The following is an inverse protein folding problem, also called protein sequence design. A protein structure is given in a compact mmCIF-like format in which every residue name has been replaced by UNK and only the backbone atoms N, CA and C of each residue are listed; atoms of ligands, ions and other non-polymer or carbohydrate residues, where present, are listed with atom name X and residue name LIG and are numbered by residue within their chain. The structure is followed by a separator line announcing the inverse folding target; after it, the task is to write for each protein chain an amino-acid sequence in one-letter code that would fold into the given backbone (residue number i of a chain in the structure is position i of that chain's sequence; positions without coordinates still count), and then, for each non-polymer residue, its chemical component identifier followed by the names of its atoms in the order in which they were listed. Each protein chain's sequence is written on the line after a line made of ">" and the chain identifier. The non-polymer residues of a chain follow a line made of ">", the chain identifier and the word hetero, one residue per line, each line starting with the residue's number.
data_IF_475892459314
#
_entry.id   IF_475892459314
#
_cell.length_a   1.000
_cell.length_b   1.000
_cell.length_c   1.000
_cell.angle_alpha   90.00
_cell.angle_beta   90.00
_cell.angle_gamma   90.00
#
_symmetry.space_group_name_H-M   'P 1'
#
loop_
_entity.id
_entity.type
_entity.pdbx_description
1 polymer ?
#
# COMPACT_ATOMS: atom_id res chain seq x y z
N UNK A 1 48.79 -74.02 39.40
CA UNK A 1 48.30 -74.62 40.86
C UNK A 1 46.58 -74.15 41.24
N UNK A 2 46.16 -74.87 40.90
CA UNK A 2 45.13 -75.45 41.62
C UNK A 2 43.82 -74.51 41.93
N UNK A 3 42.55 -75.00 41.80
CA UNK A 3 41.84 -75.95 41.31
C UNK A 3 40.58 -75.90 41.04
N UNK A 4 39.69 -76.45 40.28
CA UNK A 4 38.35 -76.80 40.16
C UNK A 4 37.12 -76.65 41.45
N UNK A 5 36.19 -76.04 40.95
CA UNK A 5 35.22 -76.93 41.29
C UNK A 5 33.64 -76.56 40.55
N UNK A 6 33.21 -77.18 40.20
CA UNK A 6 31.27 -77.56 39.38
C UNK A 6 30.99 -77.95 40.29
N UNK A 7 29.57 -77.16 40.43
CA UNK A 7 28.57 -77.55 41.32
C UNK A 7 27.19 -77.31 40.37
N UNK A 8 26.71 -78.25 39.80
CA UNK A 8 25.63 -78.54 39.03
C UNK A 8 24.37 -78.71 39.84
N UNK A 9 23.28 -78.18 40.43
CA UNK A 9 22.08 -78.60 40.81
C UNK A 9 21.42 -77.91 39.74
N UNK A 10 20.30 -79.40 38.97
CA UNK A 10 18.91 -79.08 38.35
C UNK A 10 18.19 -79.37 39.55
N UNK A 11 17.34 -78.67 39.05
CA UNK A 11 15.50 -78.80 39.31
C UNK A 11 14.57 -78.20 38.45
N UNK A 12 13.92 -79.46 37.83
CA UNK A 12 12.84 -79.41 37.24
C UNK A 12 11.07 -78.34 37.65
N UNK A 13 10.92 -77.73 36.46
CA UNK A 13 9.29 -78.14 36.52
C UNK A 13 8.34 -76.77 37.23
N UNK A 14 7.88 -76.21 36.50
CA UNK A 14 6.57 -76.15 35.81
C UNK A 14 5.90 -74.94 35.18
N UNK A 15 4.85 -75.30 34.27
CA UNK A 15 4.11 -74.40 33.14
C UNK A 15 3.57 -73.18 33.58
N UNK A 16 3.43 -72.40 33.10
CA UNK A 16 2.59 -71.12 33.36
C UNK A 16 2.39 -70.16 32.47
N UNK A 17 1.42 -70.46 30.95
CA UNK A 17 1.18 -69.40 29.76
C UNK A 17 0.78 -68.49 30.43
N UNK A 18 1.50 -66.81 29.64
CA UNK A 18 0.78 -65.59 29.96
C UNK A 18 1.24 -64.94 28.89
N UNK A 19 1.02 -64.91 27.43
CA UNK A 19 1.24 -64.22 26.48
C UNK A 19 0.30 -62.66 26.78
N UNK A 20 1.08 -61.44 27.06
CA UNK A 20 0.84 -60.60 26.71
C UNK A 20 1.87 -59.61 25.93
N UNK A 21 1.24 -59.63 24.49
CA UNK A 21 1.70 -58.47 23.45
C UNK A 21 1.24 -57.16 23.96
N UNK A 22 2.43 -56.80 24.67
CA UNK A 22 1.92 -55.46 24.99
C UNK A 22 2.76 -54.64 23.49
N UNK A 23 1.76 -54.18 22.11
CA UNK A 23 1.85 -53.33 21.37
C UNK A 23 1.90 -51.71 21.81
N UNK A 24 3.06 -51.88 22.21
CA UNK A 24 3.23 -50.02 22.09
C UNK A 24 3.17 -49.03 20.94
N UNK A 25 2.09 -49.09 21.16
CA UNK A 25 1.86 -47.74 19.73
C UNK A 25 2.71 -46.24 20.53
N UNK A 26 3.73 -46.40 19.88
CA UNK A 26 4.54 -45.30 19.52
C UNK A 26 4.00 -44.17 18.70
N UNK A 27 2.54 -44.12 18.48
CA UNK A 27 2.64 -43.27 18.08
C UNK A 27 3.26 -41.77 17.90
N UNK A 28 4.17 -41.68 16.75
CA UNK A 28 5.21 -40.57 16.48
C UNK A 28 4.10 -39.89 16.52
N UNK A 29 3.86 -38.29 17.12
CA UNK A 29 3.61 -37.15 17.02
C UNK A 29 4.61 -37.06 15.07
N UNK A 30 4.13 -37.11 14.09
CA UNK A 30 5.31 -36.41 12.82
C UNK A 30 4.85 -35.45 13.05
N UNK A 31 6.16 -34.89 13.88
CA UNK A 31 6.44 -32.77 13.58
C UNK A 31 6.18 -32.17 12.37
N UNK A 32 4.67 -32.49 12.14
CA UNK A 32 3.76 -31.07 10.55
C UNK A 32 4.89 -30.30 10.35
N UNK A 33 5.71 -30.88 9.48
CA UNK A 33 6.76 -30.01 9.22
C UNK A 33 5.97 -28.36 8.81
N UNK A 34 5.92 -27.61 9.71
CA UNK A 34 5.95 -26.19 9.30
C UNK A 34 5.83 -25.71 7.59
N UNK A 35 5.01 -25.51 7.27
CA UNK A 35 5.08 -24.93 5.78
C UNK A 35 5.07 -23.83 5.56
N UNK A 36 5.91 -22.94 4.79
CA UNK A 36 5.93 -21.64 4.40
C UNK A 36 5.95 -21.35 3.26
N UNK A 37 5.20 -20.19 2.72
CA UNK A 37 4.85 -20.04 1.41
C UNK A 37 5.22 -18.17 1.67
N UNK A 38 5.73 -18.11 0.48
CA UNK A 38 6.57 -16.62 0.32
C UNK A 38 5.77 -15.83 -0.41
N UNK A 39 5.62 -14.76 -0.16
CA UNK A 39 4.82 -13.39 -0.93
C UNK A 39 6.45 -12.26 -0.51
N UNK A 40 6.03 -11.64 -2.17
CA UNK A 40 7.01 -10.67 -2.51
C UNK A 40 6.55 -9.30 -1.82
N UNK A 41 7.60 -8.49 -1.65
CA UNK A 41 7.27 -6.87 -1.79
C UNK A 41 8.66 -6.12 -2.03
N UNK A 42 8.03 -5.36 -3.26
CA UNK A 42 8.81 -4.14 -3.22
C UNK A 42 8.65 -2.72 -3.09
N UNK A 43 9.45 -2.77 -1.92
CA UNK A 43 8.52 -1.01 -1.40
C UNK A 43 10.23 0.07 -0.55
N UNK A 44 10.16 0.99 -1.08
CA UNK A 44 10.83 1.88 -0.83
C UNK A 44 11.27 2.16 1.11
N UNK A 45 12.06 1.00 1.44
CA UNK A 45 12.63 1.21 2.50
C UNK A 45 14.01 2.11 3.04
N UNK A 46 14.50 2.39 2.00
CA UNK A 46 15.62 3.36 1.97
C UNK A 46 15.34 4.45 2.12
N UNK A 47 13.76 5.36 2.03
CA UNK A 47 13.73 6.76 1.89
C UNK A 47 12.77 6.58 3.22
N UNK A 48 12.32 7.74 4.35
CA UNK A 48 11.87 7.63 5.71
C UNK A 48 10.84 8.04 5.17
N UNK A 49 9.87 8.56 4.30
CA UNK A 49 8.69 8.22 4.50
C UNK A 49 7.66 6.94 3.96
N UNK A 50 8.94 6.03 3.31
CA UNK A 50 8.46 4.77 2.96
C UNK A 50 9.02 3.72 3.68
N UNK A 51 9.24 3.77 4.83
CA UNK A 51 9.56 2.19 5.75
C UNK A 51 8.56 2.45 6.82
N UNK A 52 7.71 3.28 7.28
CA UNK A 52 6.58 3.05 7.54
C UNK A 52 5.60 2.20 6.79
N UNK A 53 5.50 2.35 5.45
CA UNK A 53 4.62 1.51 4.54
C UNK A 53 5.09 0.13 4.67
N UNK A 54 6.30 -0.24 4.62
CA UNK A 54 6.87 -1.56 4.70
C UNK A 54 6.52 -2.33 5.80
N UNK A 55 6.47 -1.51 6.85
CA UNK A 55 6.77 -2.38 8.28
C UNK A 55 5.21 -2.37 8.82
N UNK A 56 4.25 -1.43 7.48
CA UNK A 56 2.75 -1.64 8.06
C UNK A 56 2.24 -3.27 7.23
N UNK A 57 2.89 -3.10 5.95
CA UNK A 57 2.76 -4.79 5.22
C UNK A 57 3.25 -5.49 6.02
N UNK A 58 4.38 -5.58 6.82
CA UNK A 58 5.11 -6.68 7.73
C UNK A 58 3.74 -6.50 8.82
N UNK A 59 3.22 -5.73 9.27
CA UNK A 59 2.26 -6.01 10.39
C UNK A 59 0.93 -6.69 10.51
N UNK A 60 0.84 -6.96 8.69
CA UNK A 60 -0.50 -7.51 8.25
C UNK A 60 0.05 -8.94 8.64
N UNK A 61 1.20 -9.17 7.80
CA UNK A 61 2.34 -10.47 8.01
C UNK A 61 1.89 -10.87 8.98
N UNK A 62 2.22 -10.69 9.98
CA UNK A 62 2.81 -10.73 11.53
C UNK A 62 0.67 -11.15 12.03
N UNK A 63 -0.09 -10.10 11.65
CA UNK A 63 -1.48 -10.80 12.22
C UNK A 63 -2.17 -11.62 11.41
N UNK A 64 -1.68 -12.59 10.25
CA UNK A 64 -1.90 -13.66 9.03
C UNK A 64 -1.43 -14.63 10.33
N UNK A 65 -0.24 -14.62 10.23
CA UNK A 65 0.90 -16.01 11.42
C UNK A 65 -0.07 -16.06 12.43
N UNK A 66 -0.45 -14.95 13.08
CA UNK A 66 -0.97 -15.59 14.10
C UNK A 66 -2.30 -16.19 14.15
N UNK A 67 -2.99 -16.09 13.08
CA UNK A 67 -3.88 -16.45 13.03
C UNK A 67 -4.06 -18.16 12.31
N UNK A 68 -2.74 -18.41 12.39
CA UNK A 68 -2.02 -19.70 11.75
C UNK A 68 -1.80 -19.41 10.21
N UNK A 69 -1.30 -18.69 10.08
CA UNK A 69 -0.84 -18.35 8.57
C UNK A 69 -1.76 -18.54 7.37
N UNK A 70 -1.56 -18.51 5.71
CA UNK A 70 -2.23 -18.88 4.57
C UNK A 70 -2.50 -20.32 4.66
N UNK A 71 -3.83 -20.92 3.81
CA UNK A 71 -3.77 -22.63 3.80
C UNK A 71 -3.11 -23.07 4.79
N UNK A 72 -3.16 -22.74 6.16
CA UNK A 72 -2.09 -23.50 7.30
C UNK A 72 -0.12 -23.40 6.93
N UNK A 73 -0.19 -22.55 6.26
CA UNK A 73 1.42 -21.98 6.05
C UNK A 73 1.69 -20.68 6.94
N UNK A 74 2.84 -20.68 7.37
CA UNK A 74 3.58 -19.47 7.68
C UNK A 74 3.40 -18.51 6.86
N UNK A 75 3.14 -17.08 6.65
CA UNK A 75 3.60 -16.24 5.25
C UNK A 75 5.29 -15.99 5.53
N UNK A 76 5.97 -15.60 4.69
CA UNK A 76 7.49 -14.69 4.80
C UNK A 76 7.12 -13.75 3.70
N UNK A 77 7.31 -12.47 4.27
CA UNK A 77 7.29 -11.56 3.16
C UNK A 77 8.74 -11.34 2.78
N UNK A 78 9.10 -11.73 1.48
CA UNK A 78 10.70 -11.47 1.31
C UNK A 78 10.11 -9.77 0.51
N UNK A 79 11.09 -8.79 1.30
CA UNK A 79 10.81 -7.66 1.31
C UNK A 79 11.92 -7.28 0.29
N UNK A 80 11.90 -6.39 -0.53
CA UNK A 80 13.23 -5.75 -1.45
C UNK A 80 13.12 -4.40 -1.40
N UNK A 81 14.18 -3.49 -1.48
CA UNK A 81 13.83 -1.89 -1.50
C UNK A 81 13.98 -1.47 -2.69
N UNK A 82 12.64 -1.07 -3.21
CA UNK A 82 12.69 0.01 -5.39
C UNK A 82 13.58 1.18 -4.95
N UNK A 83 14.16 1.75 -3.87
CA UNK A 83 14.90 2.82 -3.78
C UNK A 83 14.06 4.15 -4.15
N UNK A 84 12.72 4.31 -4.64
CA UNK A 84 11.86 4.64 -5.40
C UNK A 84 12.75 4.92 -7.35
N UNK A 85 13.25 4.12 -7.59
CA UNK A 85 14.04 4.14 -9.08
C UNK A 85 13.11 2.41 -9.35
N UNK A 86 12.74 2.93 -11.12
CA UNK A 86 11.97 2.12 -11.64
C UNK A 86 12.76 0.70 -12.24
N UNK A 87 14.18 1.04 -12.63
CA UNK A 87 15.24 0.17 -12.80
C UNK A 87 15.51 -1.03 -11.58
N UNK A 88 15.61 -0.31 -10.30
CA UNK A 88 16.10 -1.18 -9.12
C UNK A 88 14.90 -2.24 -8.88
N UNK A 89 13.25 -1.40 -8.56
CA UNK A 89 12.06 -1.82 -8.76
C UNK A 89 12.09 -3.45 -9.13
N UNK A 90 12.27 -3.02 -10.90
CA UNK A 90 12.25 -4.32 -11.98
C UNK A 90 13.41 -5.30 -11.52
N UNK A 91 14.40 -5.14 -11.17
CA UNK A 91 15.11 -6.30 -10.77
C UNK A 91 14.65 -6.79 -9.72
N UNK A 92 14.94 -5.92 -8.67
CA UNK A 92 13.74 -6.47 -7.20
C UNK A 92 12.86 -7.53 -7.61
N UNK A 93 11.86 -7.04 -8.23
CA UNK A 93 10.73 -7.88 -8.71
C UNK A 93 11.28 -8.81 -9.41
N UNK A 94 12.13 -8.90 -10.58
CA UNK A 94 12.58 -10.26 -11.42
C UNK A 94 13.26 -11.03 -10.03
N UNK A 95 14.36 -10.90 -9.22
CA UNK A 95 14.15 -11.73 -8.47
C UNK A 95 13.49 -12.69 -7.41
N UNK A 96 12.51 -11.51 -6.87
CA UNK A 96 11.68 -12.17 -6.15
C UNK A 96 10.54 -13.47 -6.96
N UNK A 97 10.18 -13.27 -8.44
CA UNK A 97 9.26 -14.24 -9.16
C UNK A 97 10.73 -14.94 -9.70
N UNK A 98 11.71 -14.99 -10.06
CA UNK A 98 12.51 -15.61 -10.37
C UNK A 98 13.06 -16.56 -9.43
N UNK A 99 14.10 -16.40 -8.34
CA UNK A 99 14.49 -16.89 -7.17
C UNK A 99 13.46 -17.20 -6.17
N UNK A 100 12.75 -16.35 -5.74
CA UNK A 100 12.08 -16.78 -4.67
C UNK A 100 10.46 -17.79 -5.30
N UNK A 101 9.84 -17.23 -5.91
CA UNK A 101 8.93 -17.95 -7.14
C UNK A 101 7.69 -17.72 -6.47
N UNK A 102 7.29 -16.43 -6.12
CA UNK A 102 6.56 -15.64 -5.70
C UNK A 102 4.95 -15.46 -6.46
N UNK A 103 3.93 -15.88 -6.22
CA UNK A 103 2.50 -15.64 -6.60
C UNK A 103 1.98 -14.11 -6.72
N UNK A 104 2.10 -13.68 -5.67
CA UNK A 104 2.03 -12.24 -5.08
C UNK A 104 2.75 -11.47 -4.45
N UNK A 105 2.83 -10.23 -5.08
CA UNK A 105 3.55 -9.30 -5.37
C UNK A 105 2.78 -7.84 -4.68
N UNK A 106 3.41 -7.53 -3.24
CA UNK A 106 2.94 -6.14 -2.87
C UNK A 106 3.76 -4.76 -3.25
N UNK A 107 3.67 -3.94 -3.55
CA UNK A 107 4.08 -2.67 -4.66
C UNK A 107 3.25 -2.69 -5.69
N UNK A 108 4.46 -1.93 -6.38
CA UNK A 108 5.32 -0.47 -5.46
C UNK A 108 4.92 0.50 -4.96
N UNK A 109 4.97 1.18 -4.49
CA UNK A 109 4.48 2.76 -3.88
C UNK A 109 4.53 3.56 -4.79
N UNK A 110 5.29 4.08 -5.71
CA UNK A 110 5.70 4.99 -6.41
C UNK A 110 4.43 4.37 -7.88
N UNK A 111 3.63 4.68 -8.73
CA UNK A 111 3.26 4.50 -9.88
C UNK A 111 4.74 4.44 -10.91
N UNK A 112 5.71 5.00 -11.29
CA UNK A 112 6.75 5.17 -12.02
C UNK A 112 7.28 3.78 -11.56
N UNK A 113 7.38 3.23 -10.51
CA UNK A 113 7.94 2.12 -10.26
C UNK A 113 6.90 0.87 -10.57
N UNK A 114 6.29 0.98 -10.31
CA UNK A 114 4.75 -0.30 -10.48
C UNK A 114 4.78 -0.44 -11.82
N UNK A 115 4.38 0.48 -12.86
CA UNK A 115 3.95 0.41 -13.84
C UNK A 115 5.23 -0.45 -14.86
N UNK A 116 6.30 -0.06 -14.87
CA UNK A 116 7.25 -1.08 -14.94
C UNK A 116 7.48 -2.44 -14.35
N UNK A 117 7.51 -2.78 -13.32
CA UNK A 117 7.65 -3.75 -12.66
C UNK A 117 6.25 -4.69 -13.37
N UNK A 118 4.92 -4.32 -13.21
CA UNK A 118 3.37 -4.53 -14.10
C UNK A 118 3.97 -5.02 -14.86
N UNK A 119 4.53 -4.26 -16.03
CA UNK A 119 3.76 -4.52 -17.49
C UNK A 119 5.31 -5.74 -17.83
N UNK A 120 6.40 -5.83 -17.13
CA UNK A 120 7.50 -6.68 -17.54
C UNK A 120 8.12 -7.69 -16.83
N UNK A 121 7.08 -7.68 -15.65
CA UNK A 121 7.89 -8.53 -15.39
C UNK A 121 6.40 -9.60 -14.20
N UNK A 122 5.61 -8.67 -13.79
CA UNK A 122 4.59 -9.56 -12.86
C UNK A 122 3.44 -10.15 -13.62
N UNK A 123 3.07 -9.26 -14.17
CA UNK A 123 1.99 -9.93 -15.91
C UNK A 123 2.42 -10.87 -16.88
N UNK A 124 3.68 -10.84 -17.59
CA UNK A 124 4.02 -11.80 -17.92
C UNK A 124 4.60 -13.20 -17.46
N UNK A 125 4.82 -12.70 -15.79
CA UNK A 125 4.95 -14.01 -15.10
C UNK A 125 3.67 -14.78 -14.36
N UNK A 126 2.42 -13.67 -14.57
CA UNK A 126 1.39 -14.08 -13.92
C UNK A 126 1.36 -14.19 -12.63
N UNK A 127 1.89 -12.91 -12.41
CA UNK A 127 1.61 -12.68 -10.91
C UNK A 127 1.00 -11.68 -10.38
N UNK A 128 0.08 -11.88 -9.29
CA UNK A 128 -1.17 -10.84 -8.85
C UNK A 128 0.07 -9.67 -8.31
N UNK A 129 -0.37 -8.49 -8.85
CA UNK A 129 0.07 -7.46 -8.02
C UNK A 129 -0.82 -6.46 -7.29
N UNK A 130 -0.56 -5.97 -6.29
CA UNK A 130 -1.57 -5.23 -5.38
C UNK A 130 -0.56 -3.93 -4.92
N UNK A 131 -0.39 -2.56 -5.40
CA UNK A 131 -0.54 -1.56 -4.84
C UNK A 131 -1.06 -1.10 -4.04
N UNK A 132 -0.24 -0.78 -2.67
CA UNK A 132 -0.85 0.42 -1.91
C UNK A 132 -1.61 2.13 -2.13
N UNK A 133 -0.51 2.81 -3.30
CA UNK A 133 -0.43 3.64 -3.28
C UNK A 133 -0.16 4.54 -4.68
N UNK A 134 -0.14 3.57 -5.45
CA UNK A 134 0.55 3.74 -7.16
C UNK A 134 -1.02 4.53 -7.56
N UNK A 135 -1.01 5.82 -8.00
CA UNK A 135 -2.07 6.28 -7.80
C UNK A 135 -3.00 6.85 -9.66
N UNK A 136 -1.45 6.81 -10.52
CA UNK A 136 -1.84 7.11 -11.70
C UNK A 136 -2.80 7.05 -12.52
N UNK A 137 -3.86 7.55 -13.35
CA UNK A 137 -4.67 7.08 -14.48
C UNK A 137 -4.25 6.11 -15.02
N UNK A 138 -2.61 6.29 -15.52
CA UNK A 138 -2.65 5.23 -17.03
C UNK A 138 -2.45 3.94 -16.42
N UNK A 139 -2.71 3.55 -14.85
CA UNK A 139 -3.18 2.30 -14.86
C UNK A 139 -4.73 1.69 -14.97
N UNK A 140 -5.54 2.58 -14.74
CA UNK A 140 -6.73 2.73 -15.06
C UNK A 140 -7.18 2.56 -17.07
N UNK A 141 -6.09 3.27 -17.72
CA UNK A 141 -6.13 3.36 -19.32
C UNK A 141 -5.57 1.67 -19.28
N UNK A 142 -4.55 1.63 -18.60
CA UNK A 142 -4.12 0.50 -19.53
C UNK A 142 -4.55 -1.32 -18.62
N UNK A 143 -5.43 -0.82 -17.96
CA UNK A 143 -6.34 -1.98 -17.41
C UNK A 143 -7.44 -2.22 -18.83
N UNK A 144 -8.13 -0.61 -18.56
CA UNK A 144 -9.23 -0.84 -20.02
C UNK A 144 -8.60 -1.28 -21.30
N UNK A 145 -7.64 -1.35 -21.11
CA UNK A 145 -7.08 -2.08 -23.05
C UNK A 145 -6.74 -3.50 -22.94
N UNK A 146 -6.90 -4.21 -21.67
CA UNK A 146 -6.53 -5.29 -21.28
C UNK A 146 -5.27 -5.89 -21.11
N UNK A 147 -4.18 -4.60 -20.63
CA UNK A 147 -2.86 -5.10 -20.89
C UNK A 147 -2.67 -5.67 -19.37
N UNK A 148 -3.42 -6.17 -18.36
CA UNK A 148 -2.84 -6.26 -16.96
C UNK A 148 -3.64 -7.74 -17.24
N UNK A 149 -4.38 -8.02 -17.58
CA UNK A 149 -4.98 -9.80 -17.51
C UNK A 149 -5.46 -9.91 -16.03
N UNK A 150 -6.09 -8.28 -15.71
CA UNK A 150 -6.84 -8.41 -14.15
C UNK A 150 -5.57 -9.20 -13.19
N UNK A 151 -4.41 -9.36 -13.01
CA UNK A 151 -3.72 -9.02 -12.50
C UNK A 151 -2.99 -7.90 -11.54
N UNK A 152 -3.38 -6.63 -11.72
CA UNK A 152 -3.35 -5.49 -11.07
C UNK A 152 -4.64 -5.30 -10.17
N UNK A 153 -4.14 -4.67 -8.80
CA UNK A 153 -4.47 -3.72 -7.75
C UNK A 153 -4.29 -2.47 -6.89
N UNK A 154 -4.80 -1.85 -6.45
CA UNK A 154 -4.54 -0.97 -6.05
C UNK A 154 -5.77 -0.30 -5.12
N UNK A 155 -5.03 -0.43 -3.80
CA UNK A 155 -6.05 0.22 -2.89
C UNK A 155 -6.45 1.57 -1.95
N UNK A 156 -5.58 2.54 -3.12
CA UNK A 156 -5.39 4.23 -3.46
C UNK A 156 -6.49 4.25 -4.59
N UNK A 157 -6.84 5.43 -4.18
CA UNK A 157 -7.88 6.22 -5.25
C UNK A 157 -7.19 6.58 -6.10
N UNK A 158 -7.48 7.26 -7.30
CA UNK A 158 -6.80 7.44 -8.26
C UNK A 158 -6.10 9.30 -8.38
N UNK A 159 -5.26 9.44 -9.32
CA UNK A 159 -4.65 10.97 -9.24
C UNK A 159 -5.69 12.24 -9.87
N UNK A 160 -7.20 11.53 -10.11
CA UNK A 160 -8.28 12.76 -10.24
C UNK A 160 -8.94 13.11 -9.28
N UNK A 161 -8.96 12.30 -8.37
CA UNK A 161 -9.27 12.43 -6.71
C UNK A 161 -8.64 14.15 -6.21
N UNK A 162 -7.15 13.72 -6.56
CA UNK A 162 -6.18 14.78 -5.59
C UNK A 162 -6.19 15.71 -6.65
N UNK A 163 -6.52 15.71 -8.01
CA UNK A 163 -6.56 16.82 -8.88
C UNK A 163 -7.37 17.68 -8.16
N UNK A 164 -8.52 16.80 -8.56
CA UNK A 164 -10.18 17.67 -7.94
C UNK A 164 -9.62 18.61 -7.09
N UNK A 165 -9.54 18.19 -5.43
CA UNK A 165 -9.65 18.80 -4.06
C UNK A 165 -8.61 19.89 -4.52
N UNK A 166 -7.15 19.09 -5.07
CA UNK A 166 -6.44 20.41 -5.00
C UNK A 166 -7.03 21.56 -6.12
N UNK A 167 -7.38 21.41 -7.01
CA UNK A 167 -8.03 22.42 -7.78
C UNK A 167 -9.24 23.48 -7.22
N UNK A 168 -10.07 22.42 -6.29
CA UNK A 168 -11.32 23.03 -4.68
C UNK A 168 -10.28 23.87 -4.18
N UNK A 169 -9.52 23.54 -3.42
CA UNK A 169 -8.52 24.22 -2.48
C UNK A 169 -7.70 25.88 -3.44
N UNK A 170 -7.40 26.10 -4.77
CA UNK A 170 -7.32 27.03 -5.22
C UNK A 170 -8.73 27.42 -5.01
N UNK A 171 -9.76 27.13 -6.19
CA UNK A 171 -10.87 27.90 -6.22
C UNK A 171 -11.38 28.53 -4.64
N UNK A 172 -11.43 28.04 -3.45
CA UNK A 172 -11.97 28.46 -2.09
C UNK A 172 -11.15 29.35 -1.73
N UNK A 173 -9.75 29.41 -1.73
CA UNK A 173 -8.87 30.30 -1.31
C UNK A 173 -8.68 31.54 -1.99
N UNK A 174 -9.30 31.52 -3.50
CA UNK A 174 -9.81 32.46 -4.06
C UNK A 174 -8.42 32.92 -5.08
N UNK A 175 -7.69 31.35 -5.25
CA UNK A 175 -6.18 32.19 -6.53
C UNK A 175 -6.87 32.28 -7.95
N UNK A 176 -6.06 32.96 -7.98
CA UNK A 176 -6.71 32.84 -10.05
C UNK A 176 -5.54 32.34 -11.04
N UNK A 177 -4.35 32.04 -10.43
CA UNK A 177 -3.04 32.11 -11.18
C UNK A 177 -2.30 30.83 -10.43
N UNK A 178 -1.71 29.69 -10.93
CA UNK A 178 -1.21 28.71 -10.34
C UNK A 178 -0.02 27.80 -10.79
N UNK A 179 1.06 27.99 -10.33
CA UNK A 179 2.32 27.74 -10.77
C UNK A 179 2.47 26.11 -10.67
N UNK A 180 2.66 24.92 -11.27
CA UNK A 180 2.96 23.56 -10.81
C UNK A 180 4.64 23.21 -11.35
N UNK A 181 4.62 22.61 -9.89
CA UNK A 181 6.31 21.84 -9.94
C UNK A 181 5.54 20.39 -9.80
N UNK A 182 6.18 19.80 -10.73
CA UNK A 182 5.80 18.04 -10.67
C UNK A 182 6.98 16.80 -10.72
N UNK A 183 6.98 16.22 -9.92
CA UNK A 183 7.98 14.80 -10.24
C UNK A 183 7.66 14.41 -11.66
N UNK A 184 9.13 14.58 -12.59
CA UNK A 184 9.60 13.78 -13.65
C UNK A 184 9.30 11.97 -13.87
N UNK A 185 7.91 12.31 -13.00
CA UNK A 185 7.85 10.40 -13.52
C UNK A 185 6.01 10.24 -14.00
N UNK A 186 5.95 9.16 -13.81
CA UNK A 186 4.79 8.35 -14.33
C UNK A 186 3.76 9.12 -13.24
N UNK A 187 3.51 9.13 -11.74
CA UNK A 187 2.32 9.81 -11.30
C UNK A 187 2.74 11.26 -11.05
N UNK A 188 3.44 12.07 -10.94
CA UNK A 188 3.79 12.95 -11.45
C UNK A 188 3.30 13.88 -12.60
N UNK A 189 3.69 13.45 -13.54
CA UNK A 189 3.07 13.59 -14.72
C UNK A 189 1.96 13.95 -15.14
N UNK A 190 1.01 12.76 -14.51
CA UNK A 190 -0.24 12.37 -14.30
C UNK A 190 -0.87 13.44 -13.59
N UNK A 191 -0.50 13.69 -12.39
CA UNK A 191 -1.47 14.47 -11.73
C UNK A 191 -0.91 16.15 -12.30
N UNK A 192 0.39 16.18 -12.58
CA UNK A 192 0.69 17.97 -13.01
C UNK A 192 -0.35 17.65 -14.14
N UNK A 193 -0.39 16.88 -15.51
CA UNK A 193 -1.72 17.31 -16.55
C UNK A 193 -3.22 17.27 -15.70
N UNK A 194 -3.98 16.30 -14.86
CA UNK A 194 -4.78 16.68 -14.59
C UNK A 194 -5.03 17.40 -13.87
N UNK A 195 -4.44 18.21 -12.88
CA UNK A 195 -4.40 19.43 -12.27
C UNK A 195 -4.51 20.85 -13.11
N UNK A 196 -3.94 20.91 -14.32
CA UNK A 196 -3.35 22.02 -14.83
C UNK A 196 -5.03 21.70 -15.87
N UNK A 197 -5.58 20.87 -15.91
CA UNK A 197 -6.69 20.62 -17.03
C UNK A 197 -7.80 21.28 -15.86
N UNK A 198 -7.82 20.94 -14.27
CA UNK A 198 -8.74 21.16 -13.36
C UNK A 198 -8.83 22.55 -13.14
N UNK A 199 -7.90 23.43 -13.18
CA UNK A 199 -7.10 24.78 -12.88
C UNK A 199 -8.01 25.54 -13.97
N UNK A 200 -7.69 24.74 -15.49
CA UNK A 200 -8.05 25.50 -16.54
C UNK A 200 -9.91 25.55 -16.35
N UNK A 201 -10.52 24.57 -16.20
CA UNK A 201 -11.84 24.04 -16.07
C UNK A 201 -12.51 25.17 -14.79
N UNK A 202 -11.70 25.63 -14.32
CA UNK A 202 -11.92 26.46 -13.02
C UNK A 202 -12.12 28.04 -13.38
N UNK A 203 -11.54 28.70 -14.71
CA UNK A 203 -10.96 29.40 -14.76
C UNK A 203 -9.66 29.90 -14.58
N UNK A 204 -8.97 29.38 -13.76
CA UNK A 204 -7.85 29.32 -13.14
C UNK A 204 -6.95 29.22 -14.10
N UNK A 205 -5.78 30.29 -14.25
CA UNK A 205 -4.80 30.81 -15.26
C UNK A 205 -3.64 29.31 -14.39
N UNK A 206 -2.74 28.75 -15.68
CA UNK A 206 -1.79 28.26 -15.62
C UNK A 206 -0.35 28.71 -15.45
N UNK A 207 0.01 29.72 -14.97
CA UNK A 207 1.84 30.18 -15.89
C UNK A 207 2.58 29.33 -15.87
N UNK A 208 2.58 28.33 -15.35
CA UNK A 208 3.72 27.31 -15.63
C UNK A 208 3.48 26.55 -15.41
N UNK A 209 4.15 24.74 -15.85
CA UNK A 209 3.95 23.38 -15.78
C UNK A 209 5.39 23.09 -15.80
N UNK A 210 6.15 22.56 -14.67
CA UNK A 210 7.38 22.45 -14.73
C UNK A 210 7.78 21.11 -13.94
N UNK A 211 8.69 20.66 -14.77
CA UNK A 211 8.79 18.95 -13.88
C UNK A 211 10.32 19.12 -13.20
N UNK A 212 10.69 18.31 -12.40
CA UNK A 212 11.65 18.42 -11.30
C UNK A 212 11.57 17.03 -11.80
N UNK A 213 13.11 16.80 -11.68
CA UNK A 213 14.09 15.77 -12.62
C UNK A 213 15.15 15.10 -10.96
N UNK A 214 14.89 13.76 -10.69
CA UNK A 214 16.12 13.48 -9.51
C UNK A 214 17.42 13.87 -9.96
N UNK A 215 18.17 13.63 -8.60
CA UNK A 215 19.80 13.77 -8.67
C UNK A 215 20.23 14.88 -9.63
N UNK A 216 19.30 16.16 -9.40
CA UNK A 216 20.03 17.40 -9.71
C UNK A 216 20.66 18.11 -8.23
N UNK A 217 21.57 19.32 -8.15
CA UNK A 217 21.97 19.59 -7.92
C UNK A 217 21.58 20.95 -7.14
N UNK A 218 20.54 21.80 -7.75
CA UNK A 218 19.61 22.62 -8.14
C UNK A 218 18.45 22.16 -8.26
N UNK A 219 17.23 23.03 -7.79
CA UNK A 219 16.12 23.58 -9.06
C UNK A 219 15.88 24.79 -9.26
N UNK A 220 16.92 25.60 -9.07
CA UNK A 220 16.70 27.10 -8.93
C UNK A 220 16.46 27.35 -10.66
N UNK A 221 16.68 26.76 -11.73
CA UNK A 221 16.63 27.06 -13.59
C UNK A 221 14.70 26.92 -13.01
N UNK A 222 14.30 25.88 -12.76
CA UNK A 222 13.22 25.24 -12.64
C UNK A 222 11.96 26.26 -11.86
N UNK A 223 12.33 26.38 -10.98
CA UNK A 223 12.10 27.42 -9.92
C UNK A 223 11.84 28.67 -10.70
N UNK A 224 12.97 28.99 -11.24
CA UNK A 224 12.86 30.54 -12.01
C UNK A 224 11.93 29.98 -13.21
N UNK A 225 11.54 29.73 -13.85
CA UNK A 225 11.06 29.34 -14.67
C UNK A 225 9.19 28.95 -14.47
N UNK A 226 8.84 28.83 -13.21
CA UNK A 226 7.78 28.49 -11.88
C UNK A 226 7.48 30.54 -12.23
N UNK A 227 8.60 30.89 -11.30
CA UNK A 227 8.04 32.43 -10.87
C UNK A 227 7.95 33.23 -12.17
N UNK A 228 8.07 33.16 -13.43
CA UNK A 228 8.23 33.92 -14.26
C UNK A 228 6.91 34.42 -14.25
N UNK A 229 5.74 33.70 -14.42
CA UNK A 229 4.03 34.61 -14.28
C UNK A 229 3.79 34.88 -13.30
N UNK A 230 4.24 35.48 -12.13
CA UNK A 230 4.08 35.66 -10.81
C UNK A 230 2.97 35.13 -10.48
N UNK A 231 2.46 33.85 -9.83
CA UNK A 231 1.09 33.29 -9.53
C UNK A 231 1.19 33.57 -8.31
N UNK A 232 -0.22 33.30 -8.12
CA UNK A 232 -0.85 33.43 -6.92
C UNK A 232 -0.62 32.12 -5.59
N UNK A 233 -0.33 30.90 -6.38
CA UNK A 233 0.16 30.21 -5.40
C UNK A 233 1.07 29.05 -6.50
N UNK A 234 1.35 28.25 -5.91
CA UNK A 234 2.26 27.02 -6.37
C UNK A 234 1.66 25.39 -6.02
N UNK A 235 1.12 24.71 -6.80
CA UNK A 235 1.15 23.11 -6.80
C UNK A 235 1.98 22.54 -6.80
N UNK A 236 2.49 21.41 -6.03
CA UNK A 236 3.70 21.09 -5.36
C UNK A 236 3.02 19.09 -5.33
N UNK A 237 3.59 18.84 -7.00
CA UNK A 237 3.06 17.17 -6.89
C UNK A 237 4.90 16.56 -7.10
N UNK A 238 5.14 16.76 -6.00
CA UNK A 238 6.96 15.86 -5.16
C UNK A 238 6.96 15.48 -4.12
N UNK A 239 7.98 14.29 -3.78
CA UNK A 239 8.35 13.44 -2.87
C UNK A 239 9.17 14.22 -2.00
N UNK A 240 9.06 14.27 -0.87
CA UNK A 240 9.73 14.83 0.00
C UNK A 240 11.09 15.39 0.37
N UNK A 241 12.06 15.01 -0.24
CA UNK A 241 13.05 15.26 -1.18
C UNK A 241 12.92 16.53 -1.70
N UNK A 242 12.97 16.02 -3.19
CA UNK A 242 12.70 17.36 -4.12
C UNK A 242 11.79 18.25 -3.76
N UNK A 243 10.33 17.76 -2.79
CA UNK A 243 9.47 19.06 -2.37
C UNK A 243 10.51 19.70 -1.57
N UNK A 244 10.96 19.62 -0.50
CA UNK A 244 11.82 20.62 0.96
C UNK A 244 12.86 21.20 -0.35
N UNK A 245 13.36 20.82 -1.57
CA UNK A 245 14.71 21.36 -2.26
C UNK A 245 13.95 22.55 -3.15
N UNK A 246 12.87 22.08 -3.80
CA UNK A 246 12.21 22.79 -4.65
C UNK A 246 11.71 24.23 -3.78
N UNK A 247 11.05 23.87 -2.59
CA UNK A 247 10.51 25.02 -1.76
C UNK A 247 11.31 25.91 -1.12
N UNK A 248 12.56 25.49 -0.65
CA UNK A 248 13.60 26.17 -0.48
C UNK A 248 14.19 27.30 -1.43
N UNK A 249 14.22 26.62 -2.37
CA UNK A 249 14.40 27.35 -4.09
C UNK A 249 13.50 28.63 -3.81
N UNK A 250 12.03 28.20 -4.04
CA UNK A 250 11.27 28.80 -4.59
C UNK A 250 10.77 30.07 -3.51
N UNK A 251 10.90 29.87 -2.02
CA UNK A 251 11.22 30.78 -1.10
C UNK A 251 12.44 31.74 -1.05
N UNK A 252 13.35 31.75 -1.76
CA UNK A 252 14.56 32.37 -1.73
C UNK A 252 15.06 33.16 -2.55
N UNK A 253 13.89 32.49 -3.74
CA UNK A 253 13.64 33.47 -4.86
C UNK A 253 12.36 34.64 -4.92
N UNK A 254 11.52 34.31 -3.55
CA UNK A 254 10.69 35.71 -3.52
C UNK A 254 9.09 34.71 -3.66
N UNK A 255 9.36 33.68 -4.09
CA UNK A 255 7.76 33.06 -4.33
C UNK A 255 6.59 33.13 -3.30
N UNK A 256 6.31 32.88 -3.37
CA UNK A 256 4.64 33.26 -2.42
C UNK A 256 4.51 31.76 -1.37
N UNK A 257 4.20 32.12 -0.09
CA UNK A 257 3.95 31.03 0.79
C UNK A 257 2.37 30.15 0.44
N UNK A 258 1.94 30.59 -0.39
CA UNK A 258 0.59 30.02 -0.69
C UNK A 258 0.85 28.95 -1.43
N UNK A 259 0.86 27.50 -0.81
CA UNK A 259 1.05 26.22 -1.53
C UNK A 259 0.26 25.58 -1.61
N UNK A 260 -0.66 24.62 -2.55
CA UNK A 260 -1.03 23.54 -2.60
C UNK A 260 0.11 22.42 -2.96
N UNK A 261 -0.29 21.42 -1.93
CA UNK A 261 0.67 19.84 -1.56
C UNK A 261 -0.15 18.87 -2.32
N UNK A 262 0.39 18.20 -2.85
CA UNK A 262 0.21 16.96 -3.10
C UNK A 262 0.07 15.97 -1.56
N UNK A 263 -0.80 14.69 -1.65
CA UNK A 263 0.03 13.60 -0.31
C UNK A 263 0.96 13.13 -0.11
N UNK A 264 2.17 13.18 -1.32
CA UNK A 264 3.35 12.69 -0.91
C UNK A 264 3.84 13.71 0.18
N UNK A 265 3.56 14.83 0.00
CA UNK A 265 4.44 15.97 0.99
C UNK A 265 3.64 16.09 2.96
N UNK A 266 2.54 15.30 2.66
CA UNK A 266 2.22 14.72 3.92
C UNK A 266 3.33 14.35 5.02
N UNK A 267 4.44 15.11 5.33
CA UNK A 267 5.29 13.57 6.12
C UNK A 267 5.94 14.75 7.07
N UNK A 268 6.32 14.32 8.19
CA UNK A 268 7.15 15.52 9.12
C UNK A 268 8.35 15.79 8.84
N UNK A 269 9.40 14.63 7.72
CA UNK A 269 10.16 15.19 6.90
C UNK A 269 10.14 16.41 6.51
N UNK A 270 8.90 16.71 5.38
CA UNK A 270 8.83 17.87 4.50
C UNK A 270 8.70 18.93 5.75
N UNK A 271 7.75 19.14 6.74
CA UNK A 271 7.39 19.61 7.57
C UNK A 271 9.01 20.65 8.16
N UNK A 272 9.90 19.73 8.25
CA UNK A 272 11.21 20.36 9.51
C UNK A 272 11.97 20.59 8.58
N UNK A 273 11.87 19.73 7.69
CA UNK A 273 13.18 20.47 6.44
C UNK A 273 12.77 21.70 6.08
N UNK A 274 11.60 22.08 5.68
CA UNK A 274 11.34 23.37 5.13
C UNK A 274 10.85 24.61 6.17
N UNK A 275 10.34 23.91 7.05
CA UNK A 275 10.04 24.76 8.86
C UNK A 275 8.79 25.65 8.67
N UNK A 276 8.28 25.33 9.71
CA UNK A 276 6.50 25.45 9.94
C UNK A 276 6.43 26.71 9.47
N UNK A 277 7.10 27.80 9.98
CA UNK A 277 7.04 29.40 9.43
C UNK A 277 6.58 29.49 8.14
N UNK A 278 7.12 28.82 6.96
CA UNK A 278 6.62 28.79 5.69
C UNK A 278 5.64 28.34 5.50
N UNK A 279 4.97 27.37 5.81
CA UNK A 279 3.73 26.27 6.26
C UNK A 279 3.10 26.97 6.41
N UNK A 280 2.43 28.33 7.19
CA UNK A 280 1.30 28.53 7.30
C UNK A 280 0.04 28.71 6.29
N UNK A 281 0.71 28.79 5.02
CA UNK A 281 -0.45 29.00 4.07
C UNK A 281 -0.69 27.58 3.38
N UNK A 282 0.07 27.04 4.02
CA UNK A 282 0.24 25.48 2.86
C UNK A 282 -1.01 24.77 3.84
N UNK A 283 -1.76 24.28 1.99
CA UNK A 283 -2.88 23.33 2.45
C UNK A 283 -2.73 22.48 1.44
N UNK A 284 -2.84 20.39 1.88
CA UNK A 284 -2.46 19.86 1.15
C UNK A 284 -4.08 19.06 0.66
N UNK A 285 -3.54 17.84 -0.16
CA UNK A 285 -4.69 16.87 -0.56
C UNK A 285 -4.54 15.54 -0.21
N UNK A 286 -5.35 14.75 0.34
CA UNK A 286 -5.39 13.21 0.85
C UNK A 286 -6.39 12.53 0.47
N UNK A 287 -6.21 11.27 -0.04
CA UNK A 287 -7.58 10.40 0.13
C UNK A 287 -7.88 10.20 1.75
N UNK A 288 -8.51 10.17 2.09
CA UNK A 288 -8.94 9.92 3.39
C UNK A 288 -9.84 8.45 3.99
N UNK A 289 -9.47 8.12 4.89
CA UNK A 289 -10.49 6.61 5.45
C UNK A 289 -11.96 7.31 5.74
N UNK A 290 -13.26 6.74 5.15
CA UNK A 290 -14.23 7.06 5.75
C UNK A 290 -14.39 6.96 7.16
N UNK A 291 -15.05 7.34 7.60
CA UNK A 291 -15.69 7.88 8.70
C UNK A 291 -16.51 6.99 9.54
N UNK A 292 -15.90 5.05 9.33
CA UNK A 292 -16.27 4.09 9.79
C UNK A 292 -15.26 3.26 11.13
N UNK A 293 -15.98 2.43 12.30
CA UNK A 293 -15.45 2.41 13.26
C UNK A 293 -14.34 0.61 12.51
N UNK A 294 -14.04 0.63 11.23
CA UNK A 294 -13.18 -0.34 11.07
C UNK A 294 -11.56 0.45 11.20
N UNK A 295 -11.90 2.08 10.15
CA UNK A 295 -10.38 2.83 10.09
C UNK A 295 -10.27 3.00 11.74
N UNK A 296 -11.05 3.66 12.85
CA UNK A 296 -10.82 3.59 14.58
C UNK A 296 -10.16 2.46 14.62
N UNK A 297 -10.43 1.18 14.69
CA UNK A 297 -10.15 0.20 15.05
C UNK A 297 -8.48 -0.01 14.36
N UNK A 298 -8.02 0.15 13.12
CA UNK A 298 -6.79 0.34 12.74
C UNK A 298 -5.79 1.55 13.28
N UNK A 299 -6.49 2.64 13.93
CA UNK A 299 -5.39 3.55 14.28
C UNK A 299 -5.27 3.45 15.52
N UNK A 300 -6.02 2.12 16.22
CA UNK A 300 -5.69 1.82 17.79
C UNK A 300 -4.86 0.90 17.51
N UNK A 301 -4.72 -0.33 17.00
CA UNK A 301 -3.89 -1.23 16.53
C UNK A 301 -2.84 -0.49 15.78
N UNK A 302 -2.51 0.22 15.35
CA UNK A 302 -1.48 0.68 14.54
C UNK A 302 -0.66 1.83 15.79
N UNK A 303 -1.14 2.37 16.56
CA UNK A 303 -0.70 2.81 18.14
C UNK A 303 -0.02 2.09 19.13
N UNK A 304 -0.88 0.85 19.02
CA UNK A 304 -0.57 0.10 20.19
C UNK A 304 0.81 -1.09 19.29
N UNK A 305 0.89 -0.90 18.08
CA UNK A 305 2.44 -1.68 17.44
C UNK A 305 3.09 -0.67 17.31
N UNK A 306 3.45 0.31 17.32
CA UNK A 306 4.17 1.28 16.46
C UNK A 306 4.57 2.48 18.04
N UNK A 307 3.62 2.72 18.61
CA UNK A 307 3.68 3.92 19.97
C UNK A 307 3.60 5.20 19.11
N UNK A 308 2.99 5.22 17.67
CA UNK A 308 3.21 6.58 17.20
C UNK A 308 1.45 6.18 16.41
N UNK A 309 0.78 7.67 16.05
CA UNK A 309 -0.23 7.90 15.05
C UNK A 309 0.20 7.38 13.02
N UNK A 310 -1.00 6.87 12.75
CA UNK A 310 -0.81 6.35 11.54
C UNK A 310 -0.48 7.93 10.16
N UNK A 311 -0.03 9.03 10.72
CA UNK A 311 -0.02 10.00 9.76
C UNK A 311 0.33 9.99 8.35
N UNK A 312 0.98 8.73 8.38
CA UNK A 312 2.28 9.53 6.95
C UNK A 312 0.90 8.71 5.79
N UNK A 313 1.46 8.86 4.39
CA UNK A 313 0.49 8.59 3.36
C UNK A 313 0.05 7.19 3.14
N UNK A 314 -0.68 6.43 2.51
CA UNK A 314 -0.93 5.38 2.44
C UNK A 314 -0.64 4.15 3.35
N UNK A 315 -0.48 4.91 4.77
CA UNK A 315 -0.18 3.40 5.74
C UNK A 315 -1.36 2.61 5.79
N UNK A 316 -3.10 3.26 5.95
CA UNK A 316 -4.07 2.46 5.68
C UNK A 316 -3.87 1.51 4.83
N UNK A 317 -3.68 2.66 3.47
CA UNK A 317 -3.76 1.69 2.54
C UNK A 317 -2.97 0.53 2.49
N UNK A 318 -1.92 0.23 2.76
CA UNK A 318 -0.48 -0.77 3.16
C UNK A 318 -1.13 -1.82 3.90
N UNK A 319 -2.32 -1.68 4.68
CA UNK A 319 -2.35 -2.31 5.53
C UNK A 319 -3.35 -3.11 4.71
N UNK A 320 -4.63 -2.20 4.26
CA UNK A 320 -5.74 -2.78 3.03
C UNK A 320 -5.25 -4.05 2.32
N UNK A 321 -3.83 -3.43 1.29
CA UNK A 321 -3.47 -3.67 0.34
C UNK A 321 -3.17 -5.63 0.79
N UNK A 322 -1.89 -5.49 2.01
CA UNK A 322 -1.53 -6.68 2.31
C UNK A 322 -2.29 -7.42 2.86
N UNK A 323 -3.48 -7.16 3.38
CA UNK A 323 -4.87 -8.25 4.43
C UNK A 323 -5.43 -8.71 2.94
N UNK A 324 -6.03 -7.68 2.55
CA UNK A 324 -6.83 -8.27 1.04
C UNK A 324 -5.92 -9.35 0.69
N UNK A 325 -4.35 -8.99 -0.25
CA UNK A 325 -4.46 -10.15 -0.85
C UNK A 325 -3.95 -11.05 -0.22
N UNK A 326 -4.00 -11.09 1.26
CA UNK A 326 -3.54 -12.49 1.86
C UNK A 326 -4.95 -13.33 1.51
N UNK A 327 -6.11 -12.31 1.97
CA UNK A 327 -7.21 -13.41 2.39
C UNK A 327 -7.58 -13.99 0.63
N UNK A 328 -6.97 -12.75 -0.04
CA UNK A 328 -7.58 -13.45 -1.03
C UNK A 328 -6.80 -14.99 -1.40
N UNK A 329 -5.40 -14.93 -1.24
CA UNK A 329 -4.97 -16.20 -1.37
C UNK A 329 -5.18 -17.22 -0.21
N UNK A 330 -6.08 -16.98 0.52
CA UNK A 330 -6.48 -18.09 1.51
C UNK A 330 -7.70 -18.28 0.41
N UNK A 331 -8.82 -17.95 0.13
CA UNK A 331 -9.72 -17.87 -0.91
C UNK A 331 -9.37 -18.54 -1.78
N UNK A 332 -8.40 -18.17 -2.55
CA UNK A 332 -7.51 -19.02 -3.74
C UNK A 332 -7.37 -20.49 -3.41
N UNK A 333 -6.74 -20.81 -2.24
CA UNK A 333 -6.52 -22.34 -2.12
C UNK A 333 -5.16 -22.63 -2.49
N UNK A 334 -4.73 -23.74 -1.85
CA UNK A 334 -3.52 -24.30 -1.79
C UNK A 334 -2.67 -24.64 -3.05
N UNK A 335 -2.09 -23.71 -3.27
CA UNK A 335 -1.07 -23.89 -4.70
C UNK A 335 -1.45 -23.56 -5.50
N UNK A 336 -2.31 -22.15 -5.46
CA UNK A 336 -2.50 -21.18 -6.38
C UNK A 336 -1.86 -20.28 -7.20
N UNK A 337 -1.56 -20.35 -8.45
CA UNK A 337 -0.89 -19.21 -8.94
C UNK A 337 -2.10 -17.90 -9.02
N UNK A 338 -1.48 -16.83 -9.62
CA UNK A 338 -1.27 -15.98 -9.32
C UNK A 338 -2.54 -14.98 -10.39
N UNK A 339 -2.96 -15.65 -11.32
CA UNK A 339 -4.17 -15.65 -11.43
C UNK A 339 -5.29 -15.99 -10.91
N UNK A 340 -5.50 -17.20 -10.11
CA UNK A 340 -5.95 -17.87 -9.43
C UNK A 340 -6.50 -16.80 -8.09
N UNK A 341 -5.24 -16.24 -7.66
CA UNK A 341 -5.22 -15.41 -6.28
C UNK A 341 -6.22 -14.25 -6.72
N UNK A 342 -5.74 -13.43 -8.23
CA UNK A 342 -6.41 -12.27 -8.15
C UNK A 342 -7.96 -12.38 -8.82
N UNK A 343 -8.36 -13.63 -9.06
CA UNK A 343 -9.64 -14.21 -9.33
C UNK A 343 -10.39 -14.15 -8.32
N UNK A 344 -10.31 -14.44 -7.03
CA UNK A 344 -10.44 -14.71 -5.39
C UNK A 344 -10.38 -13.10 -4.67
N UNK A 345 -9.57 -12.01 -5.03
CA UNK A 345 -10.05 -10.56 -4.61
C UNK A 345 -12.15 -10.43 -4.66
N UNK A 346 -12.36 -10.54 -5.59
CA UNK A 346 -14.08 -10.79 -5.31
C UNK A 346 -14.70 -11.46 -4.04
N UNK A 347 -14.06 -12.27 -3.88
CA UNK A 347 -14.78 -13.44 -2.73
C UNK A 347 -14.18 -12.44 -1.52
N UNK A 348 -13.01 -11.95 -1.42
CA UNK A 348 -12.86 -10.83 -0.36
C UNK A 348 -13.49 -9.89 -0.17
N UNK A 349 -14.06 -8.82 -1.02
CA UNK A 349 -14.51 -7.60 -1.40
C UNK A 349 -16.02 -7.79 -1.45
N UNK A 350 -16.64 -8.98 -1.69
CA UNK A 350 -18.30 -8.85 -2.19
C UNK A 350 -18.99 -7.89 -0.89
N UNK A 351 -19.87 -7.47 -1.23
CA UNK A 351 -20.66 -6.48 -0.47
C UNK A 351 -21.77 -7.13 0.04
N UNK A 352 -21.85 -8.52 -0.59
CA UNK A 352 -23.10 -9.48 0.00
C UNK A 352 -22.63 -10.88 1.19
N UNK A 353 -21.46 -10.32 1.64
CA UNK A 353 -20.34 -11.53 1.97
C UNK A 353 -20.37 -11.46 3.41
N UNK A 354 -20.25 -12.00 4.24
CA UNK A 354 -20.13 -12.25 5.88
C UNK A 354 -19.24 -11.40 5.94
N UNK A 355 -19.52 -10.30 6.91
CA UNK A 355 -18.52 -9.19 7.39
C UNK A 355 -17.55 -9.69 8.16
N UNK A 356 -16.25 -9.18 7.95
CA UNK A 356 -15.02 -9.41 8.87
C UNK A 356 -14.70 -8.39 8.99
N UNK A 357 -13.80 -8.65 10.16
CA UNK A 357 -12.72 -7.25 10.76
C UNK A 357 -11.21 -7.55 10.21
N UNK A 358 -10.67 -6.47 9.96
CA UNK A 358 -9.33 -6.55 9.18
C UNK A 358 -8.18 -6.85 10.21
N UNK A 359 -8.43 -8.12 10.94
CA UNK A 359 -7.33 -8.71 12.42
C UNK A 359 -6.86 -9.60 12.10
N UNK A 360 -6.43 -10.51 12.75
CA UNK A 360 -6.10 -11.93 12.92
C UNK A 360 -7.70 -12.65 13.38
N UNK A 361 -8.51 -12.15 13.73
CA UNK A 361 -9.50 -12.74 14.34
C UNK A 361 -10.62 -13.07 12.73
N UNK A 362 -11.04 -11.62 12.20
CA UNK A 362 -11.41 -11.70 11.08
C UNK A 362 -10.61 -12.66 9.93
N UNK A 363 -9.13 -12.65 9.61
CA UNK A 363 -8.60 -13.61 9.14
C UNK A 363 -8.63 -15.19 9.57
N UNK A 364 -9.07 -15.44 10.49
CA UNK A 364 -9.41 -17.03 11.06
C UNK A 364 -11.64 -17.10 10.72
N UNK A 365 -11.96 -16.09 10.98
CA UNK A 365 -13.31 -16.35 10.13
C UNK A 365 -13.56 -16.26 8.94
N UNK A 366 -13.00 -15.57 8.31
CA UNK A 366 -12.88 -15.36 6.79
C UNK A 366 -12.45 -16.78 6.22
N UNK A 367 -11.31 -17.42 6.79
CA UNK A 367 -11.13 -18.99 6.62
C UNK A 367 -12.23 -19.85 6.71
N UNK A 368 -13.20 -19.92 7.49
CA UNK A 368 -14.01 -20.67 8.20
C UNK A 368 -15.12 -20.68 6.62
N UNK A 369 -15.19 -19.57 6.31
CA UNK A 369 -16.16 -18.79 5.41
C UNK A 369 -15.62 -19.47 4.06
N UNK A 370 -15.01 -19.54 3.98
CA UNK A 370 -13.79 -19.48 2.42
C UNK A 370 -14.19 -21.26 2.65
N UNK A 371 -13.63 -21.50 3.35
CA UNK A 371 -13.51 -23.21 3.39
C UNK A 371 -15.27 -23.84 3.34
N UNK A 372 -16.06 -23.26 3.56
CA UNK A 372 -17.40 -23.46 3.92
C UNK A 372 -18.21 -22.83 1.73
N UNK A 373 -17.35 -22.43 0.98
CA UNK A 373 -17.33 -21.35 0.04
C UNK A 373 -18.05 -20.55 -0.05
N UNK A 374 -18.00 -19.61 1.11
CA UNK A 374 -19.09 -18.58 0.93
C UNK A 374 -17.75 -17.55 0.09
N UNK A 375 -18.25 -16.05 0.65
CA UNK A 375 -17.29 -14.64 0.16
C UNK A 375 -17.62 -13.89 1.40
N UNK A 376 -16.60 -12.74 1.51
CA UNK A 376 -16.64 -11.82 3.18
C UNK A 376 -16.42 -10.84 2.73
N UNK A 377 -17.30 -9.67 3.39
CA UNK A 377 -17.29 -8.03 2.88
C UNK A 377 -16.38 -7.71 3.94
N UNK A 378 -14.97 -7.27 3.66
CA UNK A 378 -13.49 -7.03 4.28
C UNK A 378 -14.04 -5.30 4.99
N UNK A 379 -13.93 -5.48 6.26
CA UNK A 379 -14.05 -4.62 6.28
C UNK A 379 -12.48 -3.42 7.09
N UNK A 380 -12.02 -2.56 5.92
CA UNK A 380 -10.77 -2.64 6.50
C UNK A 380 -10.44 -1.17 7.14
N UNK A 381 -9.21 -1.09 6.91
CA UNK A 381 -8.91 0.07 7.61
C UNK A 381 -9.04 1.31 7.01
N UNK A 382 -9.46 1.69 5.55
CA UNK A 382 -9.88 2.64 4.76
C UNK A 382 -10.96 1.96 4.30
N UNK A 383 -11.98 1.42 5.34
CA UNK A 383 -13.67 1.31 5.53
C UNK A 383 -13.49 0.12 4.06
N UNK A 384 -15.11 -0.11 3.82
CA UNK A 384 -14.97 -0.84 2.94
C UNK A 384 -14.65 -0.81 1.56
N UNK A 385 -13.64 -1.70 1.39
CA UNK A 385 -12.65 -1.95 -0.25
C UNK A 385 -13.66 -2.18 -1.01
N UNK A 386 -13.82 -1.63 -2.30
CA UNK A 386 -14.19 -2.06 -3.52
C UNK A 386 -13.85 -2.11 -4.57
N UNK A 387 -13.20 -2.60 -5.27
CA UNK A 387 -12.35 -3.02 -6.72
C UNK A 387 -12.91 -2.91 -7.69
N UNK A 388 -13.26 -1.63 -8.53
CA UNK A 388 -14.12 -2.00 -10.10
C UNK A 388 -13.15 -3.44 -10.88
N UNK A 389 -13.74 -2.92 -12.32
CA UNK A 389 -13.20 -4.26 -12.87
C UNK A 389 -11.81 -3.75 -13.37
N UNK A 390 -11.36 -2.15 -13.52
CA UNK A 390 -10.14 -2.12 -13.18
C UNK A 390 -9.06 -2.32 -12.40
N UNK A 391 -9.33 -2.50 -11.25
CA UNK A 391 -9.05 -2.93 -10.26
C UNK A 391 -8.48 -1.82 -8.96
N UNK A 392 -9.30 -0.74 -9.95
CA UNK A 392 -9.55 0.64 -9.44
C UNK A 392 -10.34 0.87 -7.73
N UNK A 393 -9.80 1.44 -7.11
CA UNK A 393 -11.00 1.84 -5.66
C UNK A 393 -11.23 3.41 -5.79
N UNK A 394 -12.51 3.97 -5.13
CA UNK A 394 -12.95 5.18 -4.99
C UNK A 394 -12.60 5.41 -3.71
N UNK A 395 -12.29 6.85 -3.14
CA UNK A 395 -12.34 7.25 -1.78
C UNK A 395 -12.76 8.37 -1.42
N UNK A 396 -13.13 8.72 -0.36
CA UNK A 396 -13.48 10.26 0.29
C UNK A 396 -11.85 10.86 -0.09
N UNK A 397 -11.71 12.14 0.34
CA UNK A 397 -10.39 13.00 0.48
C UNK A 397 -10.78 14.08 1.63
N UNK A 398 -9.95 14.33 1.99
CA UNK A 398 -9.41 15.22 3.21
C UNK A 398 -8.26 16.55 2.24
N UNK A 399 -8.90 17.29 2.99
CA UNK A 399 -7.13 18.62 2.74
C UNK A 399 -7.07 18.77 3.73
N UNK A 400 -6.10 18.89 4.16
CA UNK A 400 -5.07 19.13 5.46
C UNK A 400 -4.03 20.40 5.67
N UNK A 401 -3.47 20.42 6.90
CA UNK A 401 -2.55 21.14 7.04
C UNK A 401 -1.44 20.84 7.85
N UNK A 402 -0.53 21.26 8.03
CA UNK A 402 0.22 20.99 9.23
C UNK A 402 0.09 21.68 10.38
N UNK A 403 0.01 21.33 11.55
CA UNK A 403 -0.70 21.51 12.89
C UNK A 403 0.86 21.64 13.30
N UNK A 404 0.70 22.37 14.70
CA UNK A 404 2.25 22.78 15.77
C UNK A 404 2.78 20.90 16.23
N UNK A 405 1.58 20.12 16.08
CA UNK A 405 1.77 19.02 17.05
C UNK A 405 2.38 17.54 15.63
N UNK A 406 1.60 17.83 13.93
CA UNK A 406 1.40 17.08 13.11
C UNK A 406 0.14 17.38 11.92
N UNK A 407 -0.19 16.71 11.65
CA UNK A 407 -1.13 16.92 10.37
C UNK A 407 -2.70 17.10 11.36
N UNK A 408 -3.26 18.76 10.87
CA UNK A 408 -4.71 18.66 11.09
C UNK A 408 -5.46 18.97 9.75
N UNK A 409 -6.67 18.02 10.03
CA UNK A 409 -7.81 18.05 8.79
C UNK A 409 -8.39 19.29 9.11
N UNK A 410 -8.50 20.05 8.21
CA UNK A 410 -9.07 21.21 7.26
C UNK A 410 -10.81 20.30 7.27
N UNK A 411 -10.59 19.91 6.03
CA UNK A 411 -12.13 19.48 5.26
C UNK A 411 -11.95 18.42 5.09
N UNK A 412 -13.30 17.45 5.60
CA UNK A 412 -13.38 16.46 4.71
C UNK A 412 -14.54 15.79 3.61
N UNK A 413 -13.99 15.57 2.95
CA UNK A 413 -15.29 15.32 1.39
C UNK A 413 -15.59 14.04 1.42
N UNK A 414 -16.40 13.39 1.27
CA UNK A 414 -17.37 12.22 1.35
C UNK A 414 -17.16 11.98 -0.32
N UNK A 415 -17.41 10.85 -0.44
CA UNK A 415 -17.41 9.84 -1.44
C UNK A 415 -18.42 10.98 -2.99
N UNK A 416 -19.43 10.95 -2.16
CA UNK A 416 -20.82 11.84 -3.00
C UNK A 416 -19.71 13.03 -3.32
N UNK A 417 -19.60 13.90 -2.43
CA UNK A 417 -18.91 15.48 -2.43
C UNK A 417 -17.87 15.44 -3.77
N UNK A 418 -16.71 13.83 -3.33
CA UNK A 418 -15.64 14.77 -4.59
C UNK A 418 -16.49 14.55 -6.01
N UNK A 419 -17.34 13.28 -6.06
CA UNK A 419 -18.13 12.81 -7.16
C UNK A 419 -18.54 13.46 -7.76
N UNK A 420 -19.47 14.63 -7.35
CA UNK A 420 -20.12 15.87 -7.47
C UNK A 420 -19.64 17.14 -7.83
N UNK A 421 -18.39 17.31 -7.17
CA UNK A 421 -17.36 18.78 -7.34
C UNK A 421 -16.79 17.81 -8.68
N UNK A 422 -16.25 16.91 -9.11
CA UNK A 422 -15.70 16.54 -10.41
C UNK A 422 -16.99 16.60 -11.30
N UNK A 423 -17.62 16.06 -11.82
CA UNK A 423 -19.05 16.82 -12.36
C UNK A 423 -19.07 18.03 -12.57
N UNK A 424 -19.15 18.90 -12.00
CA UNK A 424 -19.27 20.58 -11.67
C UNK A 424 -18.26 20.83 -12.53
N UNK A 425 -16.70 20.16 -12.73
CA UNK A 425 -16.41 20.75 -13.83
C UNK A 425 -16.02 20.39 -14.67
N UNK A 426 -16.92 19.20 -14.99
CA UNK A 426 -16.88 18.71 -16.78
C UNK A 426 -18.20 19.68 -17.13
N UNK A 427 -19.29 20.29 -16.66
CA UNK A 427 -20.24 21.08 -17.05
C UNK A 427 -19.65 22.60 -17.35
N UNK A 428 -18.87 23.08 -17.07
CA UNK A 428 -18.52 24.12 -17.26
C UNK A 428 -17.81 24.61 -18.76
#
# INVERSE_FOLDING_TARGET
>A
MQGEKTMTIRIKGLLGLGTALGLSLMGGAAAAQECTTKIGAVLPTSVDWGRPIAETAQFVVDQVNKAGGVQGCKIEMVLRDSQVDPKVGVDAAKALVDLDGVKLLLGAVSSGVSMPILSSVTVPSGVMQMSCCSSSTAFTTAAEEGKFNGLWFRTFATTGVQSAVGAKIAKDQGYESVAILYKNDDWGQDLGKLIAADFEALGIEVTAQVAINDGQPSFRAEVTDALAGNPDAVYLALYPVEGTAAVREWLSLGGTQNMILANSLKSDEFRDNVGMQYLGNALGTDTASPRVASADTFVEMYKARFDSEPNGPGLANSYDAAMIALLAMEAAGKDADGAAIAAAVSRVTDPDGTPITADAAGFAQAREVFAAGGSVMYQGATGNVRFDVNGDVSAPAVVWKFGETGIDEVEYLSLTEVDDFIASMSME
#
